data_IF_356355976852
#
_entry.id   IF_356355976852
#
_cell.length_a   1.000
_cell.length_b   1.000
_cell.length_c   1.000
_cell.angle_alpha   90.00
_cell.angle_beta   90.00
_cell.angle_gamma   90.00
#
_symmetry.space_group_name_H-M   'P 1'
#
loop_
_entity.id
_entity.type
_entity.pdbx_description
1 polymer ?
#
# COMPACT_ATOMS: atom_id res chain seq x y z
N UNK A 1 16.74 -31.28 -1.43
CA UNK A 1 16.12 -31.57 -0.40
C UNK A 1 15.35 -30.26 -0.46
N UNK A 2 13.95 -31.10 -0.49
CA UNK A 2 12.97 -29.80 -0.34
C UNK A 2 12.64 -28.63 0.77
N UNK A 3 13.38 -27.97 0.78
CA UNK A 3 13.14 -26.74 2.33
C UNK A 3 11.64 -26.81 2.48
N UNK A 4 10.77 -26.81 3.30
CA UNK A 4 9.36 -26.83 3.81
C UNK A 4 8.91 -25.23 4.22
N UNK A 5 7.86 -24.73 4.07
CA UNK A 5 7.60 -23.22 4.42
C UNK A 5 7.56 -23.07 5.93
N UNK A 6 8.20 -22.49 6.63
CA UNK A 6 8.43 -22.38 7.84
C UNK A 6 9.58 -22.80 8.96
N UNK A 7 10.82 -23.05 8.61
CA UNK A 7 11.93 -23.05 9.27
C UNK A 7 12.17 -21.35 10.13
N UNK A 8 12.70 -21.42 10.99
CA UNK A 8 13.03 -20.41 11.56
C UNK A 8 14.90 -20.55 11.86
N UNK A 9 15.81 -19.70 11.72
CA UNK A 9 17.17 -19.58 11.26
C UNK A 9 17.38 -18.63 12.85
N UNK A 10 18.02 -19.06 13.67
CA UNK A 10 18.54 -18.72 14.92
C UNK A 10 19.94 -18.66 15.38
N UNK A 11 20.95 -18.04 14.99
CA UNK A 11 22.31 -18.04 14.47
C UNK A 11 23.23 -18.75 13.90
N UNK A 12 24.22 -18.19 13.17
CA UNK A 12 25.59 -19.07 12.76
C UNK A 12 26.76 -18.09 12.97
N UNK A 13 27.42 -18.52 13.53
CA UNK A 13 28.79 -18.19 14.03
C UNK A 13 29.73 -18.16 12.48
N UNK A 14 30.44 -17.23 12.22
CA UNK A 14 31.40 -17.25 11.06
C UNK A 14 32.68 -17.16 11.49
N UNK A 15 33.67 -18.04 10.93
CA UNK A 15 34.92 -17.87 11.46
C UNK A 15 35.83 -16.96 10.60
N UNK A 16 36.50 -16.53 10.22
CA UNK A 16 37.57 -15.58 9.53
C UNK A 16 38.69 -16.09 9.17
N UNK A 17 39.17 -17.17 8.87
CA UNK A 17 40.89 -17.46 8.62
C UNK A 17 41.34 -17.47 7.27
N UNK A 18 42.60 -16.96 7.19
CA UNK A 18 43.08 -16.70 5.87
C UNK A 18 42.95 -17.77 4.93
N UNK A 19 42.04 -17.01 3.70
CA UNK A 19 42.12 -17.83 2.77
C UNK A 19 40.87 -18.86 2.13
N UNK A 20 39.93 -18.90 3.28
CA UNK A 20 38.65 -19.86 3.10
C UNK A 20 37.53 -19.65 4.16
N UNK A 21 36.60 -19.60 3.42
CA UNK A 21 34.95 -19.36 4.88
C UNK A 21 34.86 -20.58 4.87
N UNK A 22 35.00 -20.54 6.03
CA UNK A 22 34.08 -22.04 7.14
C UNK A 22 33.05 -21.85 8.09
N UNK A 23 31.72 -22.09 7.83
CA UNK A 23 30.88 -21.39 8.58
C UNK A 23 30.04 -22.43 9.13
N UNK A 24 29.55 -22.30 10.53
CA UNK A 24 28.25 -23.61 11.10
C UNK A 24 26.96 -22.52 11.04
N UNK A 25 26.45 -23.55 10.81
CA UNK A 25 24.91 -23.09 10.16
C UNK A 25 24.10 -24.13 11.16
N UNK A 26 23.35 -23.18 12.35
CA UNK A 26 22.56 -23.55 12.86
C UNK A 26 20.71 -23.76 12.58
N UNK A 27 20.41 -25.02 12.07
CA UNK A 27 19.30 -24.81 11.46
C UNK A 27 18.01 -25.50 12.59
N UNK A 28 16.99 -24.83 12.83
CA UNK A 28 16.23 -24.91 13.54
C UNK A 28 15.92 -25.17 15.17
N UNK A 29 15.28 -24.44 15.86
CA UNK A 29 14.54 -24.27 16.93
C UNK A 29 12.71 -24.33 17.18
N UNK A 30 12.68 -25.99 17.51
CA UNK A 30 11.71 -26.15 17.35
C UNK A 30 10.62 -25.72 18.55
N UNK A 31 9.57 -25.51 18.38
CA UNK A 31 8.66 -24.94 19.49
C UNK A 31 9.05 -25.12 21.06
N UNK A 32 9.93 -25.99 21.49
CA UNK A 32 9.98 -26.22 22.72
C UNK A 32 11.62 -26.10 22.93
N UNK A 33 12.29 -25.43 22.30
CA UNK A 33 13.59 -25.05 23.28
C UNK A 33 14.44 -26.04 22.62
N UNK A 34 14.65 -27.16 21.60
CA UNK A 34 15.25 -28.44 21.34
C UNK A 34 16.24 -27.79 19.78
N UNK A 35 17.23 -27.97 19.91
CA UNK A 35 17.99 -28.17 18.20
C UNK A 35 17.49 -29.13 17.80
N UNK A 36 17.80 -28.87 16.16
CA UNK A 36 17.56 -30.45 15.95
C UNK A 36 18.62 -31.37 14.83
N UNK A 37 19.19 -29.65 14.59
CA UNK A 37 20.45 -30.23 13.35
C UNK A 37 21.14 -28.85 13.69
N UNK A 38 22.73 -29.35 12.91
CA UNK A 38 23.50 -28.17 12.79
C UNK A 38 24.59 -29.03 11.66
N UNK A 39 24.97 -27.95 10.52
CA UNK A 39 25.79 -28.28 9.42
C UNK A 39 27.30 -27.27 9.38
N UNK A 40 28.38 -28.34 9.23
CA UNK A 40 29.33 -27.41 8.83
C UNK A 40 29.38 -27.60 7.18
N UNK A 41 30.24 -26.16 6.97
CA UNK A 41 29.98 -26.05 5.06
C UNK A 41 31.37 -25.15 4.97
N UNK A 42 32.22 -25.42 4.19
CA UNK A 42 33.11 -24.59 3.44
C UNK A 42 32.63 -23.15 2.02
N UNK A 43 32.76 -22.11 2.14
CA UNK A 43 32.35 -21.57 0.96
C UNK A 43 33.75 -20.93 0.76
N UNK A 44 33.49 -21.16 -0.58
CA UNK A 44 34.67 -20.08 -1.41
C UNK A 44 34.20 -19.12 -1.74
N UNK A 45 35.53 -18.16 -1.94
CA UNK A 45 35.11 -16.28 -1.58
C UNK A 45 33.96 -16.00 -3.04
N UNK A 46 33.45 -14.81 -2.62
CA UNK A 46 32.85 -14.10 -3.60
C UNK A 46 33.27 -14.34 -5.09
N UNK A 47 32.45 -14.68 -6.09
CA UNK A 47 32.80 -14.18 -7.58
C UNK A 47 32.21 -14.98 -9.01
N UNK A 48 31.78 -16.24 -8.39
CA UNK A 48 31.18 -17.01 -9.36
C UNK A 48 29.80 -17.48 -9.37
N UNK A 49 28.55 -18.07 -10.09
CA UNK A 49 27.30 -18.94 -9.27
C UNK A 49 27.79 -20.61 -9.37
N UNK A 50 27.86 -21.18 -8.46
CA UNK A 50 27.89 -22.38 -8.34
C UNK A 50 27.40 -23.19 -7.20
N UNK A 51 26.69 -24.11 -6.97
CA UNK A 51 26.00 -25.42 -5.95
C UNK A 51 26.86 -24.93 -4.46
N UNK A 52 26.16 -24.92 -3.61
CA UNK A 52 26.63 -24.85 -2.10
C UNK A 52 27.07 -26.36 -2.12
N UNK A 53 27.99 -26.83 -1.71
CA UNK A 53 28.70 -28.34 -1.21
C UNK A 53 28.35 -28.72 -0.02
N UNK A 54 27.49 -29.02 0.66
CA UNK A 54 26.75 -29.22 1.79
C UNK A 54 27.43 -30.90 1.99
N UNK A 55 28.71 -30.10 2.92
CA UNK A 55 29.22 -31.41 3.77
C UNK A 55 28.28 -32.49 4.27
N UNK A 56 28.43 -33.36 4.37
CA UNK A 56 27.51 -34.72 4.89
C UNK A 56 27.48 -34.71 6.45
N UNK A 57 27.73 -34.22 7.04
CA UNK A 57 27.94 -34.42 8.41
C UNK A 57 26.50 -34.08 9.25
N UNK A 58 26.01 -34.89 9.25
CA UNK A 58 24.71 -34.48 10.35
C UNK A 58 24.74 -35.04 11.93
N UNK A 59 25.07 -34.24 12.58
CA UNK A 59 25.24 -34.43 13.95
C UNK A 59 24.29 -34.70 14.62
N UNK A 60 23.82 -35.80 15.46
CA UNK A 60 22.43 -35.67 16.48
C UNK A 60 22.65 -35.40 17.84
N UNK A 61 22.84 -33.96 18.30
CA UNK A 61 23.19 -34.21 20.17
C UNK A 61 21.74 -33.12 20.55
N UNK A 62 22.06 -33.62 21.98
CA UNK A 62 20.50 -33.35 22.72
C UNK A 62 21.33 -32.61 23.32
N UNK A 63 21.58 -31.05 23.25
CA UNK A 63 22.00 -29.85 24.13
C UNK A 63 20.97 -29.71 25.02
N UNK A 64 21.47 -30.32 26.60
CA UNK A 64 20.72 -29.68 27.65
C UNK A 64 19.99 -28.16 27.76
N UNK A 65 19.03 -27.89 28.43
CA UNK A 65 18.36 -26.86 28.64
C UNK A 65 18.87 -26.09 30.05
N UNK A 66 20.42 -24.91 28.99
CA UNK A 66 20.77 -24.34 30.49
C UNK A 66 21.74 -23.55 29.96
N UNK A 67 23.10 -23.88 29.03
CA UNK A 67 24.59 -23.46 28.53
C UNK A 67 23.90 -21.94 27.91
N UNK A 68 24.97 -20.99 28.20
CA UNK A 68 24.77 -19.81 27.32
C UNK A 68 25.72 -20.43 26.35
N UNK A 69 25.42 -20.03 24.69
CA UNK A 69 26.28 -20.01 24.16
C UNK A 69 27.59 -19.05 23.90
N UNK A 70 28.56 -19.68 24.40
CA UNK A 70 29.18 -18.77 24.28
C UNK A 70 30.37 -19.44 22.87
N UNK A 71 30.65 -18.46 21.86
CA UNK A 71 31.39 -18.57 20.76
C UNK A 71 32.72 -18.29 21.60
N UNK A 72 33.51 -18.75 21.38
CA UNK A 72 35.31 -18.64 21.35
C UNK A 72 35.63 -17.02 20.51
N UNK A 73 36.48 -16.15 21.00
CA UNK A 73 36.72 -14.63 20.65
C UNK A 73 36.95 -14.66 19.45
N UNK A 74 36.71 -13.93 18.75
CA UNK A 74 36.15 -13.61 16.99
C UNK A 74 34.99 -14.19 16.00
N UNK A 75 33.92 -14.28 16.73
CA UNK A 75 32.82 -14.87 16.20
C UNK A 75 32.03 -13.15 16.04
N UNK A 76 31.41 -12.51 14.87
CA UNK A 76 29.81 -12.11 14.86
C UNK A 76 28.34 -12.40 14.65
N UNK A 77 27.81 -12.03 15.91
CA UNK A 77 26.61 -12.71 15.82
C UNK A 77 25.65 -12.04 14.91
N UNK A 78 25.65 -12.72 14.03
CA UNK A 78 24.09 -12.09 13.03
C UNK A 78 23.06 -12.16 13.24
N UNK A 79 22.53 -11.43 14.14
CA UNK A 79 20.57 -11.60 14.61
C UNK A 79 20.14 -11.18 13.46
N UNK A 80 19.72 -12.37 12.94
CA UNK A 80 18.53 -11.62 12.40
C UNK A 80 17.43 -10.91 13.00
N UNK A 81 17.44 -9.42 12.75
CA UNK A 81 16.05 -8.91 12.72
C UNK A 81 14.67 -9.32 12.24
N UNK A 82 13.69 -10.06 13.37
CA UNK A 82 12.53 -10.71 12.84
C UNK A 82 11.85 -9.86 11.13
N UNK A 83 11.56 -10.52 10.24
CA UNK A 83 11.36 -10.52 9.03
C UNK A 83 10.00 -11.09 9.74
N UNK A 84 8.96 -10.80 9.94
CA UNK A 84 7.75 -11.09 10.28
C UNK A 84 7.05 -12.12 9.01
N UNK A 85 7.05 -13.05 9.80
CA UNK A 85 6.33 -14.33 9.38
C UNK A 85 5.50 -14.07 8.90
N UNK A 86 4.71 -14.69 7.69
CA UNK A 86 3.30 -14.20 7.16
C UNK A 86 1.95 -14.67 8.01
N UNK A 87 2.25 -15.49 8.24
CA UNK A 87 1.43 -15.54 10.23
C UNK A 87 0.87 -15.02 10.72
N UNK A 88 1.84 -13.49 10.97
CA UNK A 88 1.43 -12.54 12.19
C UNK A 88 0.80 -11.42 11.31
N UNK A 89 0.82 -11.50 9.90
CA UNK A 89 0.22 -10.10 9.38
C UNK A 89 -1.06 -10.51 8.93
N UNK A 90 -1.39 -11.68 8.35
CA UNK A 90 -2.70 -12.04 7.85
C UNK A 90 -3.99 -11.67 9.28
N UNK A 91 -3.69 -12.24 10.85
CA UNK A 91 -4.48 -12.15 11.29
C UNK A 91 -4.85 -10.46 11.69
N UNK A 92 -3.93 -9.04 11.67
CA UNK A 92 -3.52 -8.09 11.76
C UNK A 92 -4.40 -7.46 10.55
N UNK A 93 -4.17 -7.82 9.49
CA UNK A 93 -4.81 -7.32 7.72
C UNK A 93 -6.18 -7.74 8.12
N UNK A 94 -6.75 -9.17 8.64
CA UNK A 94 -8.04 -9.37 8.57
C UNK A 94 -9.08 -8.33 10.26
N UNK A 95 -8.02 -7.94 10.96
CA UNK A 95 -8.86 -7.28 12.20
C UNK A 95 -8.45 -5.96 11.58
N UNK A 96 -7.90 -5.43 10.81
CA UNK A 96 -7.84 -4.10 10.19
C UNK A 96 -9.18 -3.81 9.29
N UNK A 97 -9.61 -4.88 8.65
CA UNK A 97 -10.36 -5.24 7.40
C UNK A 97 -12.04 -4.75 8.30
N UNK A 98 -12.27 -5.86 9.38
CA UNK A 98 -13.12 -5.74 9.96
C UNK A 98 -13.60 -4.17 10.74
N UNK A 99 -12.38 -4.11 11.35
CA UNK A 99 -12.70 -2.13 11.87
C UNK A 99 -13.34 -1.63 10.64
N UNK A 100 -12.42 -1.37 9.59
CA UNK A 100 -12.63 -0.71 8.26
C UNK A 100 -14.76 -0.91 7.41
N UNK A 101 -14.97 -1.87 7.57
CA UNK A 101 -15.90 -2.44 7.71
C UNK A 101 -16.87 -1.99 8.31
N UNK A 102 -17.05 -2.37 10.10
CA UNK A 102 -17.55 -1.84 11.35
C UNK A 102 -17.70 -0.66 11.01
N UNK A 103 -17.14 0.70 10.51
CA UNK A 103 -16.91 1.69 10.12
C UNK A 103 -17.95 1.95 9.31
N UNK A 104 -17.51 1.31 8.13
CA UNK A 104 -18.60 1.60 6.83
C UNK A 104 -20.29 1.37 7.06
N UNK A 105 -20.23 0.43 7.60
CA UNK A 105 -21.84 -0.52 8.01
C UNK A 105 -22.49 0.65 9.16
N UNK A 106 -21.55 1.52 9.85
CA UNK A 106 -22.41 2.37 10.86
C UNK A 106 -22.57 3.61 10.27
N UNK A 107 -21.57 3.72 9.07
CA UNK A 107 -22.12 5.38 8.68
C UNK A 107 -23.35 4.42 7.57
N UNK A 108 -23.51 3.67 7.11
CA UNK A 108 -24.53 3.34 6.44
C UNK A 108 -25.75 3.32 7.72
N UNK A 109 -25.82 2.42 8.78
CA UNK A 109 -27.02 2.86 9.23
C UNK A 109 -27.52 3.66 9.51
N UNK A 110 -26.55 4.99 9.57
CA UNK A 110 -26.81 6.21 10.44
C UNK A 110 -27.76 7.03 9.13
N UNK A 111 -27.01 6.86 8.07
CA UNK A 111 -28.02 7.34 7.25
C UNK A 111 -29.23 6.55 6.55
N UNK A 112 -29.14 5.25 6.43
CA UNK A 112 -30.74 4.56 6.52
C UNK A 112 -31.33 5.15 7.94
N UNK A 113 -31.13 5.28 9.36
CA UNK A 113 -32.29 5.84 10.12
C UNK A 113 -31.67 7.08 10.92
N UNK A 114 -31.78 8.32 10.18
CA UNK A 114 -31.36 9.74 10.59
C UNK A 114 -32.11 10.05 12.24
N UNK A 115 -33.17 9.52 12.32
CA UNK A 115 -34.07 9.46 13.52
C UNK A 115 -33.03 8.90 14.95
N UNK A 116 -32.53 7.95 14.95
CA UNK A 116 -31.94 6.90 15.65
C UNK A 116 -30.11 7.75 15.68
N UNK A 117 -29.95 8.27 14.64
CA UNK A 117 -28.36 8.95 15.02
C UNK A 117 -28.41 10.34 15.32
N UNK A 118 -29.17 10.98 15.61
CA UNK A 118 -29.55 11.94 16.28
C UNK A 118 -29.08 12.26 17.68
N UNK A 119 -29.03 11.22 18.17
CA UNK A 119 -28.54 10.83 19.60
C UNK A 119 -27.59 9.93 20.16
N UNK A 120 -26.67 9.48 18.92
CA UNK A 120 -25.19 8.66 18.92
C UNK A 120 -24.32 9.20 18.64
N UNK A 121 -23.36 9.76 19.59
CA UNK A 121 -21.98 9.89 19.09
C UNK A 121 -21.26 8.85 18.07
N UNK A 122 -20.41 9.63 17.07
CA UNK A 122 -20.31 8.49 15.88
C UNK A 122 -18.90 8.23 16.89
N UNK A 123 -18.55 7.25 16.46
CA UNK A 123 -17.52 6.86 16.98
C UNK A 123 -16.77 6.38 15.89
N UNK A 124 -15.32 7.70 15.73
CA UNK A 124 -14.63 7.63 14.60
C UNK A 124 -13.30 6.60 15.28
N UNK A 125 -12.99 5.86 16.48
CA UNK A 125 -12.02 5.35 16.61
C UNK A 125 -11.89 3.98 16.10
N UNK A 126 -13.14 3.50 15.64
CA UNK A 126 -12.73 1.99 15.19
C UNK A 126 -12.04 2.13 13.12
N UNK A 127 -12.15 3.30 12.68
CA UNK A 127 -11.91 3.91 11.64
C UNK A 127 -9.86 4.20 12.22
N UNK A 128 -9.99 4.61 13.20
CA UNK A 128 -8.23 5.36 13.46
C UNK A 128 -7.80 4.11 14.11
N UNK A 129 -8.41 3.07 14.53
CA UNK A 129 -7.25 1.88 14.92
C UNK A 129 -6.92 0.93 13.81
N UNK A 130 -8.38 0.98 12.92
CA UNK A 130 -7.77 0.61 11.26
C UNK A 130 -6.75 1.14 10.94
N UNK A 131 -6.85 2.47 10.84
CA UNK A 131 -5.47 3.27 9.84
C UNK A 131 -4.33 3.04 10.84
N UNK A 132 -4.25 3.19 12.07
CA UNK A 132 -2.87 2.70 12.83
C UNK A 132 -1.97 1.42 12.32
N UNK A 133 -3.53 0.29 12.67
CA UNK A 133 -3.23 -0.87 12.27
C UNK A 133 -2.34 -1.22 10.20
N UNK A 134 -3.30 -0.63 9.34
CA UNK A 134 -2.98 -0.58 8.08
C UNK A 134 -1.48 -0.18 7.97
N UNK A 135 -1.83 0.74 8.76
CA UNK A 135 -0.10 1.96 8.31
C UNK A 135 1.14 1.15 9.02
N UNK A 136 1.20 0.79 9.75
CA UNK A 136 2.20 -0.15 10.53
C UNK A 136 2.47 -1.26 9.54
N UNK A 137 1.08 -2.06 8.61
CA UNK A 137 1.59 -3.07 7.93
C UNK A 137 2.47 -2.77 6.84
N UNK A 138 1.53 -1.53 6.46
CA UNK A 138 2.24 -0.91 5.15
C UNK A 138 3.68 -0.43 5.02
N UNK A 139 4.09 0.46 6.30
CA UNK A 139 5.52 0.51 6.71
C UNK A 139 6.48 -0.64 6.74
N UNK A 140 5.88 -1.74 7.48
CA UNK A 140 6.70 -2.85 7.39
C UNK A 140 6.75 -3.77 6.19
N UNK A 141 5.85 -3.12 5.25
CA UNK A 141 5.81 -3.72 3.96
C UNK A 141 6.84 -3.12 2.61
N UNK A 142 6.77 -2.10 3.35
CA UNK A 142 7.02 -0.80 2.09
C UNK A 142 9.28 -1.27 2.62
N UNK A 143 9.51 -0.69 3.89
CA UNK A 143 10.74 -0.74 4.22
C UNK A 143 10.99 -1.99 4.30
N UNK A 144 12.02 -2.96 3.91
CA UNK A 144 12.38 -4.02 3.54
C UNK A 144 13.88 -4.31 4.30
N UNK A 145 14.56 -4.86 5.05
CA UNK A 145 16.15 -4.36 5.01
C UNK A 145 17.22 -5.01 3.43
N UNK A 146 16.14 -5.38 2.90
CA UNK A 146 16.41 -5.52 1.14
C UNK A 146 16.42 -4.29 0.81
N UNK A 147 15.58 -3.57 0.48
CA UNK A 147 14.93 -2.03 0.12
C UNK A 147 14.08 -1.57 0.05
N UNK A 148 13.16 -0.97 -0.62
CA UNK A 148 12.40 -0.20 -1.00
C UNK A 148 11.37 -1.31 -1.94
N UNK A 149 10.32 -2.16 -0.96
CA UNK A 149 9.15 -2.91 -1.73
C UNK A 149 8.44 -1.83 -2.52
N UNK A 150 8.29 -2.15 -3.90
CA UNK A 150 7.22 -1.11 -4.94
C UNK A 150 6.64 -2.55 -5.86
N UNK A 151 5.96 -3.56 -5.15
CA UNK A 151 5.33 -4.04 -5.70
C UNK A 151 3.64 -3.92 -5.68
N UNK A 152 3.17 -4.53 -6.71
CA UNK A 152 1.47 -4.13 -7.09
C UNK A 152 0.99 -3.96 -5.70
N UNK A 153 1.09 -4.99 -4.93
CA UNK A 153 -0.09 -5.10 -3.84
C UNK A 153 0.89 -4.50 -2.54
N UNK A 154 2.16 -3.97 -2.29
CA UNK A 154 2.48 -3.03 -1.04
C UNK A 154 2.07 -1.21 -1.46
N UNK A 155 1.93 -1.08 -3.08
CA UNK A 155 1.42 0.07 -3.41
C UNK A 155 -0.27 0.69 -3.30
N UNK A 156 -0.65 -0.79 -3.38
CA UNK A 156 -2.21 -0.66 -3.05
C UNK A 156 -2.45 -0.58 -1.83
N UNK A 157 -1.92 -1.52 -1.05
CA UNK A 157 -1.90 -0.96 0.55
C UNK A 157 -1.48 0.02 1.06
N UNK A 158 -0.74 1.05 0.35
CA UNK A 158 0.07 1.96 0.41
C UNK A 158 -1.53 3.27 0.27
N UNK A 159 -1.82 2.95 -0.79
CA UNK A 159 -2.90 4.39 -1.76
C UNK A 159 -4.30 3.92 -0.99
N UNK A 160 -4.58 2.79 -0.81
CA UNK A 160 -5.69 2.49 0.48
C UNK A 160 -5.35 2.76 1.80
N UNK A 161 -4.09 3.22 2.83
CA UNK A 161 -3.72 3.54 3.43
C UNK A 161 -4.56 5.34 3.37
N UNK A 162 -3.62 5.40 2.61
CA UNK A 162 -3.53 7.24 2.05
C UNK A 162 -5.15 7.57 2.07
N UNK A 163 -5.59 6.87 1.03
CA UNK A 163 -7.33 7.07 0.75
C UNK A 163 -8.19 7.34 2.33
N UNK A 164 -7.95 6.34 2.80
CA UNK A 164 -8.23 6.46 4.01
C UNK A 164 -8.40 7.62 5.20
N UNK A 165 -6.55 7.89 5.16
CA UNK A 165 -6.15 8.62 5.84
C UNK A 165 -7.10 9.83 5.51
N UNK A 166 -6.93 10.27 4.31
CA UNK A 166 -7.18 11.66 3.98
C UNK A 166 -8.70 11.96 3.82
N UNK A 167 -9.43 10.99 4.02
CA UNK A 167 -10.58 10.53 4.08
C UNK A 167 -11.11 11.47 5.75
N UNK A 168 -10.37 10.13 6.32
CA UNK A 168 -10.78 10.55 7.77
C UNK A 168 -10.49 11.73 8.38
N UNK A 169 -8.80 11.97 8.24
CA UNK A 169 -8.91 14.05 8.20
C UNK A 169 -9.98 14.20 7.63
N UNK A 170 -9.83 14.72 6.61
CA UNK A 170 -11.00 15.86 5.93
C UNK A 170 -13.13 14.97 6.29
N UNK A 171 -12.91 14.25 7.30
CA UNK A 171 -14.42 14.17 7.97
C UNK A 171 -14.04 14.67 9.35
N UNK A 172 -13.11 15.41 9.99
CA UNK A 172 -13.22 15.90 10.99
C UNK A 172 -13.10 17.27 10.35
N UNK A 173 -13.40 18.06 9.99
CA UNK A 173 -13.71 19.27 9.31
C UNK A 173 -14.77 19.20 8.20
N UNK A 174 -14.96 18.87 7.35
CA UNK A 174 -15.78 18.87 5.95
C UNK A 174 -17.04 17.65 6.24
N UNK A 175 -18.04 17.93 5.61
CA UNK A 175 -19.37 16.91 5.19
C UNK A 175 -18.75 15.84 4.43
N UNK A 176 -17.67 15.04 4.27
CA UNK A 176 -17.16 14.10 3.41
C UNK A 176 -17.73 12.84 3.96
N UNK A 177 -18.11 12.45 5.07
CA UNK A 177 -18.13 11.25 6.15
C UNK A 177 -18.85 10.04 5.16
N UNK A 178 -20.24 10.63 4.80
CA UNK A 178 -20.42 9.58 3.32
C UNK A 178 -19.69 8.73 2.93
N UNK A 179 -18.81 9.14 2.30
CA UNK A 179 -17.69 8.71 0.89
C UNK A 179 -17.07 7.26 1.99
N UNK A 180 -17.15 7.33 2.87
CA UNK A 180 -16.52 6.34 4.28
C UNK A 180 -17.62 4.78 3.55
N UNK A 181 -18.33 4.92 3.03
CA UNK A 181 -19.05 4.20 2.79
C UNK A 181 -18.16 3.13 1.39
N UNK A 182 -18.15 3.91 0.67
CA UNK A 182 -17.16 3.48 -0.29
C UNK A 182 -15.61 3.12 -0.08
N UNK A 183 -14.91 3.89 0.66
CA UNK A 183 -13.80 4.13 0.59
C UNK A 183 -13.55 3.06 1.48
N UNK A 184 -13.93 2.92 2.80
CA UNK A 184 -13.45 1.70 3.70
C UNK A 184 -13.70 0.45 3.30
N UNK A 185 -14.22 0.00 2.04
CA UNK A 185 -14.40 -1.78 2.06
C UNK A 185 -13.00 -1.81 0.58
N UNK A 186 -12.84 -0.31 0.28
CA UNK A 186 -11.86 -0.59 -0.70
C UNK A 186 -10.74 -0.44 -0.27
N UNK A 187 -10.12 -0.01 1.03
CA UNK A 187 -9.44 0.48 2.04
C UNK A 187 -9.54 -1.21 2.72
N UNK A 188 -10.26 -1.96 3.16
CA UNK A 188 -10.08 -3.46 3.70
C UNK A 188 -9.72 -4.53 2.49
N UNK A 189 -9.92 -4.21 1.44
CA UNK A 189 -9.80 -4.96 0.35
C UNK A 189 -7.88 -4.72 0.35
N UNK A 190 -7.74 -3.63 0.28
CA UNK A 190 -6.26 -3.15 -0.12
C UNK A 190 -5.30 -3.91 1.11
N UNK A 191 -5.84 -3.70 2.23
CA UNK A 191 -4.84 -4.57 3.51
C UNK A 191 -5.29 -5.78 3.25
N UNK A 192 -6.27 -6.75 3.30
CA UNK A 192 -5.90 -8.13 2.41
C UNK A 192 -5.02 -8.76 1.40
N UNK A 193 -5.47 -7.72 0.68
CA UNK A 193 -4.15 -7.94 -1.00
C UNK A 193 -2.92 -7.84 -0.23
N UNK A 194 -2.38 -6.97 0.71
CA UNK A 194 -1.31 -6.93 1.33
C UNK A 194 -0.82 -8.22 1.96
N UNK A 195 -1.33 -8.71 2.52
CA UNK A 195 -1.36 -9.77 3.35
C UNK A 195 -1.09 -10.90 2.75
N UNK A 196 -1.72 -10.78 1.35
CA UNK A 196 -1.37 -12.09 0.53
C UNK A 196 -0.57 -11.86 -0.75
N UNK A 197 0.56 -10.68 -0.43
CA UNK A 197 1.45 -10.13 -1.72
C UNK A 197 2.53 -11.43 -1.75
N UNK A 198 2.71 -11.78 -2.62
CA UNK A 198 4.33 -12.38 -2.57
C UNK A 198 5.66 -12.15 -2.39
N UNK A 199 6.29 -12.66 -2.29
CA UNK A 199 7.60 -12.14 -1.79
C UNK A 199 8.31 -11.70 -3.06
N UNK A 200 8.71 -10.26 -2.75
CA UNK A 200 9.16 -9.02 -4.02
C UNK A 200 10.34 -8.53 -4.46
N UNK A 201 10.39 -8.39 -5.45
CA UNK A 201 11.44 -6.99 -5.89
C UNK A 201 11.74 -6.29 -5.41
N UNK A 202 12.93 -5.92 -4.95
CA UNK A 202 13.30 -4.83 -3.52
C UNK A 202 13.98 -3.58 -4.69
N UNK A 203 13.56 -2.61 -4.69
CA UNK A 203 14.36 -1.18 -5.03
C UNK A 203 16.06 -1.25 -4.47
N UNK A 204 17.21 -1.38 -4.68
CA UNK A 204 18.28 -0.57 -3.61
C UNK A 204 17.61 0.66 -2.96
N UNK A 205 17.84 1.01 -1.51
CA UNK A 205 17.89 1.88 -0.61
C UNK A 205 18.47 3.04 -1.13
N UNK A 206 19.23 3.38 -2.13
CA UNK A 206 19.98 4.52 -2.62
C UNK A 206 18.98 5.13 -4.02
N UNK A 207 17.76 5.36 -3.31
CA UNK A 207 16.48 6.53 -4.22
C UNK A 207 17.39 7.85 -3.96
N UNK A 208 17.60 8.39 -5.05
CA UNK A 208 17.62 10.01 -4.68
C UNK A 208 16.68 10.76 -3.87
N UNK A 209 16.86 12.03 -3.30
CA UNK A 209 15.97 12.91 -2.68
C UNK A 209 14.53 13.28 -3.92
N UNK A 210 15.44 13.88 -5.14
CA UNK A 210 14.39 13.89 -6.13
C UNK A 210 13.23 13.23 -6.30
N UNK A 211 13.47 11.87 -6.59
CA UNK A 211 13.06 10.59 -7.05
C UNK A 211 11.76 10.28 -6.00
N UNK A 212 12.47 10.64 -4.57
CA UNK A 212 11.22 9.93 -3.51
C UNK A 212 10.60 11.15 -3.44
N UNK A 213 10.82 12.57 -3.52
CA UNK A 213 9.76 13.54 -3.60
C UNK A 213 9.13 13.35 -5.10
N UNK A 214 9.13 12.97 -5.97
CA UNK A 214 8.35 12.65 -6.95
C UNK A 214 7.05 11.73 -7.03
N UNK A 215 7.87 10.35 -6.07
CA UNK A 215 6.66 9.09 -5.58
C UNK A 215 5.49 10.03 -4.66
N UNK A 216 6.37 10.54 -3.72
CA UNK A 216 5.59 11.02 -2.70
C UNK A 216 4.43 11.79 -3.07
N UNK A 217 4.93 12.89 -3.81
CA UNK A 217 3.80 13.70 -4.27
C UNK A 217 3.09 13.29 -5.41
N UNK A 218 2.92 11.94 -6.23
CA UNK A 218 2.70 11.12 -7.23
C UNK A 218 1.64 10.22 -6.48
N UNK A 219 2.03 9.91 -5.42
CA UNK A 219 1.46 8.65 -4.82
C UNK A 219 -0.20 9.92 -3.80
N UNK A 220 0.07 11.01 -3.46
CA UNK A 220 -0.33 12.34 -2.90
C UNK A 220 -1.83 12.68 -3.78
N UNK A 221 -1.33 13.32 -5.01
CA UNK A 221 -1.99 13.44 -5.76
C UNK A 221 -3.16 12.36 -6.43
N UNK A 222 -2.54 10.98 -6.58
CA UNK A 222 -3.37 10.38 -6.67
C UNK A 222 -4.61 9.79 -5.92
N UNK A 223 -4.10 9.88 -4.60
CA UNK A 223 -5.34 9.89 -3.35
C UNK A 223 -6.39 10.51 -3.09
N UNK A 224 -5.79 11.93 -3.37
CA UNK A 224 -6.88 13.36 -3.49
C UNK A 224 -7.88 13.34 -4.46
N UNK A 225 -7.20 12.76 -5.74
CA UNK A 225 -8.28 12.27 -7.51
C UNK A 225 -8.94 10.97 -6.92
N UNK A 226 -8.50 10.24 -6.08
CA UNK A 226 -9.20 9.21 -5.76
C UNK A 226 -10.32 9.47 -5.56
N UNK A 227 -10.42 10.07 -3.97
CA UNK A 227 -11.57 10.64 -2.91
C UNK A 227 -12.18 11.70 -3.96
N UNK A 228 -11.92 12.42 -4.82
CA UNK A 228 -12.72 13.33 -5.50
C UNK A 228 -13.48 12.49 -7.05
N UNK A 229 -12.68 11.34 -7.32
CA UNK A 229 -13.34 10.44 -8.37
C UNK A 229 -14.90 9.20 -7.36
N UNK A 230 -14.39 9.31 -5.78
CA UNK A 230 -15.71 8.48 -5.67
C UNK A 230 -17.00 9.49 -5.07
N UNK A 231 -16.44 10.91 -5.05
CA UNK A 231 -17.32 11.94 -4.84
C UNK A 231 -18.04 12.43 -6.19
N UNK A 232 -17.82 11.79 -7.00
CA UNK A 232 -17.91 12.24 -8.28
C UNK A 232 -18.91 11.22 -8.79
N UNK A 233 -18.57 10.25 -8.44
CA UNK A 233 -19.51 8.96 -8.20
C UNK A 233 -20.50 8.79 -7.48
N UNK A 234 -20.75 9.28 -6.43
CA UNK A 234 -22.21 9.53 -5.21
C UNK A 234 -22.75 10.46 -5.55
N UNK A 235 -22.22 11.54 -6.75
CA UNK A 235 -23.23 12.57 -7.32
C UNK A 235 -23.55 12.14 -8.12
N UNK A 236 -22.83 11.38 -8.88
CA UNK A 236 -23.87 11.17 -10.12
C UNK A 236 -25.46 10.02 -9.70
N UNK A 237 -24.80 8.98 -8.61
CA UNK A 237 -25.76 8.23 -8.24
C UNK A 237 -26.73 9.50 -7.65
N UNK A 238 -26.45 10.43 -6.88
CA UNK A 238 -27.44 11.62 -6.48
C UNK A 238 -28.25 11.69 -7.44
N UNK A 239 -27.98 12.67 -8.25
CA UNK A 239 -28.31 12.97 -9.70
C UNK A 239 -29.24 12.28 -10.04
N UNK A 240 -28.17 11.23 -10.38
CA UNK A 240 -29.70 9.77 -11.52
C UNK A 240 -31.24 9.97 -9.85
N UNK A 241 -30.95 9.95 -9.13
CA UNK A 241 -32.18 9.69 -8.40
C UNK A 241 -32.72 10.74 -8.35
N UNK A 242 -32.28 11.85 -8.57
CA UNK A 242 -33.33 13.01 -8.14
C UNK A 242 -34.22 13.33 -9.70
N UNK A 243 -33.59 13.12 -10.93
CA UNK A 243 -34.27 12.96 -12.34
C UNK A 243 -34.97 12.17 -12.48
N UNK A 244 -35.14 10.88 -11.11
CA UNK A 244 -35.97 9.01 -12.12
C UNK A 244 -37.23 9.62 -10.85
N UNK A 245 -37.91 10.78 -9.73
CA UNK A 245 -38.39 11.07 -8.62
C UNK A 245 -38.78 10.12 -8.01
N UNK A 246 -37.66 8.94 -7.33
CA UNK A 246 -37.61 7.91 -6.71
C UNK A 246 -36.53 8.94 -5.61
N UNK A 247 -36.91 9.56 -4.57
CA UNK A 247 -35.98 9.97 -3.72
C UNK A 247 -35.79 8.90 -2.06
N UNK A 248 -35.42 7.50 -2.81
CA UNK A 248 -35.52 6.27 -1.68
C UNK A 248 -34.48 7.04 -0.36
N UNK A 249 -34.83 6.68 0.65
CA UNK A 249 -34.44 7.10 2.24
C UNK A 249 -33.08 7.57 1.97
N UNK A 250 -32.32 6.87 1.55
CA UNK A 250 -30.55 6.96 1.48
C UNK A 250 -30.32 8.44 0.94
N UNK A 251 -30.65 9.20 -0.49
CA UNK A 251 -30.42 10.29 -0.85
C UNK A 251 -30.86 11.40 -0.09
N UNK A 252 -32.08 11.18 0.66
CA UNK A 252 -32.52 12.24 1.27
C UNK A 252 -31.28 12.56 2.66
N UNK A 253 -30.49 11.68 3.31
CA UNK A 253 -29.34 11.71 4.22
C UNK A 253 -28.36 12.31 3.30
N UNK A 254 -27.91 12.59 2.36
CA UNK A 254 -26.89 12.92 1.79
C UNK A 254 -27.04 14.75 1.98
N UNK A 255 -25.81 15.10 2.05
CA UNK A 255 -25.48 16.74 1.90
C UNK A 255 -26.30 17.06 0.42
N UNK A 256 -26.75 18.63 0.78
CA UNK A 256 -26.97 19.20 -0.72
C UNK A 256 -26.54 18.96 -2.07
N UNK A 257 -26.65 18.81 -2.92
CA UNK A 257 -26.11 18.61 -4.32
C UNK A 257 -24.84 19.68 -4.44
N UNK A 258 -24.91 21.19 -3.77
CA UNK A 258 -24.57 22.08 -4.38
C UNK A 258 -23.57 22.22 -3.20
N UNK A 259 -23.10 21.47 -1.86
CA UNK A 259 -22.62 21.12 -1.23
C UNK A 259 -21.69 20.13 -1.32
N UNK A 260 -21.97 18.98 -2.22
CA UNK A 260 -21.33 18.14 -2.43
C UNK A 260 -20.32 18.17 -4.09
N UNK A 261 -21.47 19.14 -4.92
CA UNK A 261 -20.12 20.00 -5.61
C UNK A 261 -18.98 20.66 -5.21
N UNK A 262 -19.18 21.61 -4.37
CA UNK A 262 -18.19 22.07 -3.78
C UNK A 262 -17.21 21.42 -3.13
N UNK A 263 -17.26 20.32 -2.62
CA UNK A 263 -16.10 19.34 -2.30
C UNK A 263 -15.65 18.92 -3.19
N UNK A 264 -16.32 18.30 -4.17
CA UNK A 264 -15.69 17.72 -6.08
C UNK A 264 -14.89 18.70 -6.39
N UNK A 265 -15.11 20.06 -6.62
CA UNK A 265 -13.81 20.58 -7.20
C UNK A 265 -12.59 20.77 -6.15
N UNK A 266 -13.31 21.16 -4.72
CA UNK A 266 -12.21 21.48 -3.58
C UNK A 266 -10.93 20.27 -3.84
N UNK A 267 -11.73 19.12 -4.25
CA UNK A 267 -10.64 17.94 -4.45
C UNK A 267 -9.99 17.92 -5.64
N UNK A 268 -10.59 18.09 -6.53
CA UNK A 268 -10.17 18.07 -7.83
C UNK A 268 -8.73 19.37 -7.83
N UNK A 269 -9.13 20.61 -7.31
CA UNK A 269 -8.15 21.74 -7.23
C UNK A 269 -7.40 21.39 -6.26
N UNK A 270 -7.16 20.77 -5.45
CA UNK A 270 -5.91 20.13 -4.19
C UNK A 270 -5.33 19.15 -5.04
N UNK A 271 -6.06 17.92 -5.47
CA UNK A 271 -5.38 17.03 -6.20
C UNK A 271 -4.82 17.57 -7.60
N UNK A 272 -5.30 18.47 -8.42
CA UNK A 272 -4.70 19.08 -9.31
C UNK A 272 -2.91 19.92 -8.82
N UNK A 273 -3.50 20.65 -7.91
CA UNK A 273 -2.08 21.16 -7.53
C UNK A 273 -0.76 20.37 -7.42
N UNK A 274 -1.41 18.91 -6.71
CA UNK A 274 -0.17 18.24 -5.83
C UNK A 274 0.09 17.40 -7.09
N UNK A 275 -0.72 17.36 -7.92
CA UNK A 275 -0.48 16.38 -9.46
C UNK A 275 0.60 17.22 -10.36
N UNK A 276 0.49 18.33 -10.22
CA UNK A 276 1.24 19.69 -11.26
C UNK A 276 2.91 19.50 -10.66
N UNK A 277 3.04 19.76 -8.88
CA UNK A 277 3.75 19.60 -8.60
C UNK A 277 4.81 18.26 -8.50
N UNK A 278 4.13 17.12 -8.83
CA UNK A 278 4.34 15.81 -9.09
C UNK A 278 5.22 15.64 -10.23
N UNK A 279 4.74 16.42 -11.19
CA UNK A 279 4.90 16.42 -12.71
C UNK A 279 6.43 17.07 -13.13
N UNK A 280 5.70 18.32 -12.15
CA UNK A 280 7.47 19.72 -12.46
C UNK A 280 8.55 18.72 -11.96
N UNK A 281 8.25 17.87 -10.60
CA UNK A 281 9.02 16.98 -9.85
C UNK A 281 10.10 16.01 -10.61
N UNK A 282 9.07 15.60 -11.52
CA UNK A 282 9.24 14.32 -12.60
C UNK A 282 10.37 14.77 -13.54
N UNK A 283 9.50 15.76 -14.23
CA UNK A 283 11.02 16.86 -15.05
C UNK A 283 12.19 17.03 -14.90
N UNK A 284 12.32 17.50 -13.68
CA UNK A 284 13.33 18.25 -12.74
C UNK A 284 14.54 17.00 -12.78
N UNK A 285 13.67 15.65 -11.81
CA UNK A 285 14.50 15.13 -11.11
C UNK A 285 14.85 13.87 -12.47
N UNK A 286 14.42 13.56 -12.93
CA UNK A 286 13.98 11.91 -14.50
C UNK A 286 15.20 12.22 -15.60
N UNK A 287 16.54 12.01 -15.23
CA UNK A 287 16.80 12.45 -16.86
C UNK A 287 16.72 11.35 -17.73
N UNK A 288 16.09 10.84 -17.98
CA UNK A 288 15.31 9.37 -18.69
C UNK A 288 14.29 9.17 -18.85
N UNK A 289 13.51 10.59 -18.71
CA UNK A 289 11.51 10.73 -19.07
C UNK A 289 11.11 10.05 -20.29
N UNK A 290 11.73 10.06 -21.37
CA UNK A 290 11.59 9.40 -22.48
C UNK A 290 12.20 7.72 -22.73
N UNK A 291 12.68 7.29 -21.97
CA UNK A 291 12.99 5.87 -21.90
C UNK A 291 11.82 5.07 -22.02
N UNK A 292 12.06 4.01 -23.30
CA UNK A 292 10.79 3.29 -23.99
C UNK A 292 9.66 2.69 -22.75
N UNK A 293 10.20 2.05 -21.33
CA UNK A 293 9.43 1.75 -20.23
C UNK A 293 8.77 3.08 -19.35
N UNK A 294 9.40 4.41 -19.59
CA UNK A 294 8.86 5.45 -18.85
C UNK A 294 7.85 6.22 -19.60
N UNK A 295 7.92 6.47 -20.91
CA UNK A 295 6.79 7.54 -21.54
C UNK A 295 5.42 7.25 -21.79
N UNK A 296 5.21 5.83 -21.64
CA UNK A 296 3.62 5.72 -21.76
C UNK A 296 3.10 6.03 -20.56
N UNK A 297 3.72 5.65 -19.35
CA UNK A 297 3.30 6.33 -17.83
C UNK A 297 3.29 7.89 -17.73
N UNK A 298 4.15 8.28 -17.95
CA UNK A 298 4.31 10.23 -18.29
C UNK A 298 3.56 10.67 -19.39
N UNK A 299 3.00 10.05 -20.23
CA UNK A 299 1.92 10.73 -21.59
C UNK A 299 0.67 10.45 -21.12
N UNK A 300 0.35 9.34 -20.15
CA UNK A 300 -1.21 8.79 -19.79
C UNK A 300 -1.18 9.88 -18.65
N UNK A 301 -0.11 10.51 -17.61
CA UNK A 301 -0.22 11.06 -16.68
C UNK A 301 -0.25 12.46 -16.72
N UNK A 302 0.27 13.21 -17.81
CA UNK A 302 0.07 14.75 -18.90
C UNK A 302 -1.12 14.90 -18.85
N UNK A 303 -2.00 13.45 -20.20
CA UNK A 303 -3.25 13.67 -20.27
C UNK A 303 -4.00 13.94 -19.39
N UNK A 304 -3.85 13.07 -18.09
CA UNK A 304 -5.29 13.21 -17.23
C UNK A 304 -4.65 14.82 -15.98
N UNK A 305 -3.77 15.06 -16.73
CA UNK A 305 -3.70 16.13 -15.73
C UNK A 305 -4.18 17.73 -17.19
N UNK A 306 -4.12 17.32 -18.28
CA UNK A 306 -5.17 18.16 -19.30
C UNK A 306 -6.44 18.24 -18.67
N UNK A 307 -6.89 16.86 -18.74
CA UNK A 307 -8.51 16.44 -18.71
C UNK A 307 -8.87 17.25 -17.00
N UNK A 308 -8.05 17.41 -16.13
CA UNK A 308 -8.57 17.97 -15.06
C UNK A 308 -8.39 19.51 -15.06
N UNK A 309 -6.96 20.01 -16.05
CA UNK A 309 -7.72 20.99 -16.41
C UNK A 309 -8.40 21.92 -17.04
N UNK A 310 -8.57 21.27 -17.96
CA UNK A 310 -9.92 21.48 -18.71
C UNK A 310 -10.97 21.68 -18.15
N UNK A 311 -10.98 20.66 -17.26
CA UNK A 311 -12.28 20.34 -15.79
C UNK A 311 -12.27 21.89 -15.04
N UNK A 312 -11.68 22.36 -14.50
CA UNK A 312 -11.33 23.20 -13.73
C UNK A 312 -11.46 25.02 -14.30
N UNK A 313 -10.54 24.57 -15.37
CA UNK A 313 -10.87 25.93 -16.68
C UNK A 313 -12.35 25.90 -17.10
N UNK A 314 -13.14 24.49 -17.46
CA UNK A 314 -14.61 24.76 -17.99
C UNK A 314 -15.74 25.22 -16.82
N UNK A 315 -15.35 25.07 -15.70
CA UNK A 315 -15.57 24.96 -14.84
C UNK A 315 -15.84 26.81 -14.49
N UNK A 316 -14.37 27.19 -14.36
CA UNK A 316 -14.37 28.94 -14.19
C UNK A 316 -15.25 29.39 -15.16
N UNK A 317 -14.72 29.07 -16.54
CA UNK A 317 -15.35 30.44 -17.75
C UNK A 317 -16.89 29.49 -18.44
N UNK A 318 -17.24 28.58 -18.26
CA UNK A 318 -18.13 27.98 -18.52
C UNK A 318 -19.44 27.47 -17.51
N UNK A 319 -18.82 27.60 -16.44
CA UNK A 319 -19.79 27.05 -15.31
C UNK A 319 -20.35 25.64 -15.11
N UNK A 320 -19.25 24.97 -15.77
CA UNK A 320 -19.20 23.10 -15.88
C UNK A 320 -19.87 22.67 -14.78
N UNK A 321 -21.36 22.10 -14.86
CA UNK A 321 -21.77 21.29 -12.97
C UNK A 321 -22.33 20.31 -13.26
N UNK A 322 -22.72 19.25 -12.77
CA UNK A 322 -23.72 18.25 -12.57
C UNK A 322 -23.04 17.60 -13.73
N UNK A 323 -23.47 16.11 -14.61
CA UNK A 323 -23.02 15.55 -15.38
C UNK A 323 -21.32 15.44 -15.91
N UNK A 324 -21.43 16.73 -16.52
CA UNK A 324 -20.26 17.36 -17.33
C UNK A 324 -19.17 17.13 -16.32
N UNK A 325 -19.15 17.41 -15.61
CA UNK A 325 -17.88 17.74 -14.60
C UNK A 325 -17.97 16.18 -13.79
N UNK A 326 -18.78 15.40 -13.93
CA UNK A 326 -18.85 13.99 -13.33
C UNK A 326 -17.85 13.34 -14.17
N UNK A 327 -18.24 13.56 -15.73
CA UNK A 327 -17.56 12.39 -16.56
C UNK A 327 -16.05 12.77 -16.70
N UNK A 328 -15.70 14.11 -17.01
CA UNK A 328 -14.71 14.54 -17.02
C UNK A 328 -13.70 14.23 -15.99
N UNK A 329 -14.14 14.11 -14.18
CA UNK A 329 -13.82 14.00 -12.99
C UNK A 329 -13.25 12.05 -13.32
N UNK A 330 -14.67 11.28 -13.67
CA UNK A 330 -14.33 10.43 -13.67
C UNK A 330 -13.45 10.03 -14.85
N UNK A 331 -13.56 10.41 -16.26
CA UNK A 331 -12.49 9.99 -17.26
C UNK A 331 -11.02 10.61 -16.68
N UNK A 332 -11.04 11.55 -16.47
CA UNK A 332 -9.38 12.04 -15.93
C UNK A 332 -8.79 11.11 -14.85
N UNK A 333 -9.60 10.97 -13.57
CA UNK A 333 -9.08 9.77 -13.14
C UNK A 333 -8.83 8.41 -13.40
N UNK A 334 -9.76 7.85 -14.56
CA UNK A 334 -9.43 6.79 -14.97
C UNK A 334 -7.95 6.17 -15.74
N UNK A 335 -8.09 7.82 -16.87
CA UNK A 335 -6.19 7.72 -17.22
C UNK A 335 -5.66 7.68 -16.51
N UNK A 336 -5.68 8.70 -15.32
CA UNK A 336 -4.12 8.57 -14.29
C UNK A 336 -4.41 7.11 -13.80
N UNK A 337 -5.60 6.63 -13.38
CA UNK A 337 -5.36 4.76 -13.11
C UNK A 337 -4.60 4.25 -14.17
N UNK A 338 -5.00 4.34 -15.16
CA UNK A 338 -3.94 3.36 -16.34
C UNK A 338 -2.58 4.12 -16.24
N UNK A 339 -2.33 5.23 -16.31
CA UNK A 339 -1.29 5.37 -16.06
C UNK A 339 0.00 5.05 -14.95
N UNK A 340 -0.70 4.69 -13.70
CA UNK A 340 0.05 3.44 -12.80
C UNK A 340 -0.26 2.14 -12.82
N UNK A 341 -1.38 1.60 -12.80
CA UNK A 341 -1.67 0.40 -12.62
C UNK A 341 -1.48 -0.39 -13.95
N UNK A 342 -2.34 0.05 -15.16
CA UNK A 342 -2.40 -0.10 -16.24
C UNK A 342 -1.09 -0.50 -16.80
N UNK A 343 -0.12 0.26 -16.73
CA UNK A 343 1.47 -0.14 -17.60
C UNK A 343 2.05 -1.49 -16.72
N UNK A 344 1.76 -1.42 -15.32
CA UNK A 344 2.48 -2.31 -14.14
C UNK A 344 1.49 -3.99 -14.10
N UNK A 345 0.11 -3.75 -14.35
CA UNK A 345 -0.83 -4.39 -14.42
C UNK A 345 -0.67 -5.60 -15.85
N UNK A 346 -0.44 -5.21 -17.19
CA UNK A 346 0.13 -5.66 -17.97
C UNK A 346 1.15 -6.39 -18.14
N UNK A 347 2.49 -5.73 -17.65
CA UNK A 347 3.73 -6.33 -17.38
C UNK A 347 3.89 -7.70 -16.51
N UNK A 348 3.25 -7.14 -15.36
CA UNK A 348 3.13 -7.98 -14.52
C UNK A 348 2.37 -9.41 -14.21
N UNK A 349 1.06 -9.26 -15.04
CA UNK A 349 -0.02 -10.08 -14.59
C UNK A 349 0.11 -10.90 -16.28
N UNK A 350 -0.52 -10.17 -17.59
CA UNK A 350 -0.37 -10.71 -18.58
C UNK A 350 0.54 -10.95 -19.41
N UNK A 351 1.92 -10.28 -19.22
CA UNK A 351 2.63 -10.73 -19.60
C UNK A 351 4.19 -11.75 -19.25
N UNK A 352 3.93 -12.04 -17.88
CA UNK A 352 4.57 -12.92 -16.83
C UNK A 352 6.11 -12.96 -16.76
N UNK A 353 6.47 -11.51 -17.08
CA UNK A 353 7.60 -10.82 -17.29
C UNK A 353 7.93 -9.65 -16.53
N UNK A 354 8.66 -10.48 -14.83
CA UNK A 354 8.79 -9.73 -13.87
C UNK A 354 10.36 -8.42 -14.41
#
# INVERSE_FOLDING_TARGET
MLVRPGMRFLAGCRLRHGGGITGRIVLSIGSHGRVVQWFDGVYPAIGRPHKLLLGSQVHHGNLGAGSPFRCPGHYVIILFTTTTTPSRMIPLAITAAILYGLSGAWLLRRLRHPQAAANGFLPRWPAVVALLIHGALVWKSLFTPEGLNVELFAILGLVGWLVALLLTLASLTLPVASLGIAVYPIAALSVIGLAFAPPGHYLSAELDFGLRTHILLSILAYSLLSIAAVQAALLYIQDSHLHRQQPGGFVRALPPLETMEKLLFGMIGLGFVVLTLSLLSGAFYLNDIFGQHLVHKTVLSVIAWLIFAVLLFGRWQFGWRGRVAIRWAIGGFVVLMLAYFGSKFVIELLLGKA
#
